data_IF_962765430937
#
_entry.id   IF_962765430937
#
_cell.length_a   1.000
_cell.length_b   1.000
_cell.length_c   1.000
_cell.angle_alpha   90.00
_cell.angle_beta   90.00
_cell.angle_gamma   90.00
#
_symmetry.space_group_name_H-M   'P 1'
#
loop_
_entity.id
_entity.type
_entity.pdbx_description
1 polymer ?
#
# COMPACT_ATOMS: atom_id res chain seq x y z
N UNK A 1 -12.39 -31.93 9.99
CA UNK A 1 -12.44 -30.68 9.01
C UNK A 1 -11.46 -29.66 10.00
N UNK A 2 -10.34 -28.51 9.21
CA UNK A 2 -10.22 -27.81 10.13
C UNK A 2 -11.66 -26.84 10.74
N UNK A 3 -11.38 -26.71 12.30
CA UNK A 3 -12.69 -25.70 12.87
C UNK A 3 -12.58 -23.84 12.19
N UNK A 4 -11.79 -23.59 11.67
CA UNK A 4 -11.86 -23.03 10.93
C UNK A 4 -10.98 -22.61 9.81
N UNK A 5 -11.85 -22.66 8.69
CA UNK A 5 -11.27 -22.40 6.96
C UNK A 5 -11.30 -21.34 6.65
N UNK A 6 -9.88 -20.40 6.32
CA UNK A 6 -9.97 -19.45 5.75
C UNK A 6 -10.50 -19.35 4.22
N UNK A 7 -10.38 -19.93 3.65
CA UNK A 7 -10.84 -20.50 2.35
C UNK A 7 -12.69 -20.82 1.99
N UNK A 8 -12.84 -19.33 1.20
CA UNK A 8 -14.22 -19.25 1.00
C UNK A 8 -14.46 -17.70 1.81
N UNK A 9 -13.78 -17.20 1.97
CA UNK A 9 -13.75 -15.79 3.23
C UNK A 9 -12.72 -14.50 2.77
N UNK A 10 -13.11 -13.53 2.41
CA UNK A 10 -12.20 -12.15 1.86
C UNK A 10 -10.84 -12.26 2.77
N UNK A 11 -10.58 -12.55 3.89
CA UNK A 11 -9.70 -12.93 4.73
C UNK A 11 -8.17 -13.86 3.48
N UNK A 12 -8.61 -15.18 2.75
CA UNK A 12 -7.68 -15.48 2.57
C UNK A 12 -7.36 -14.81 1.10
N UNK A 13 -7.77 -13.42 0.12
CA UNK A 13 -7.67 -12.80 -0.33
C UNK A 13 -6.37 -11.98 0.16
N UNK A 14 -6.72 -11.21 1.41
CA UNK A 14 -6.34 -10.22 1.85
C UNK A 14 -4.71 -11.25 2.35
N UNK A 15 -4.56 -12.07 2.78
CA UNK A 15 -3.29 -12.76 3.45
C UNK A 15 -2.84 -12.89 2.34
N UNK A 16 -3.16 -13.64 1.38
CA UNK A 16 -2.59 -13.75 -0.04
C UNK A 16 -1.80 -11.87 -0.83
N UNK A 17 -2.52 -11.42 -0.68
CA UNK A 17 -1.96 -10.00 -0.74
C UNK A 17 -1.06 -9.45 -0.04
N UNK A 18 -1.35 -9.81 1.54
CA UNK A 18 -0.35 -9.26 2.24
C UNK A 18 1.20 -9.68 1.54
N UNK A 19 1.50 -11.29 1.82
CA UNK A 19 2.10 -12.42 1.20
C UNK A 19 3.20 -11.82 0.07
N UNK A 20 2.76 -11.25 -0.64
CA UNK A 20 2.70 -10.64 -2.26
C UNK A 20 3.75 -9.49 -2.24
N UNK A 21 2.57 -8.57 -1.30
CA UNK A 21 2.94 -7.50 -1.53
C UNK A 21 4.41 -7.26 -0.30
N UNK A 22 4.33 -7.46 0.69
CA UNK A 22 5.29 -7.51 1.31
C UNK A 22 6.35 -7.40 1.40
N UNK A 23 7.28 -8.22 0.37
CA UNK A 23 8.66 -7.91 0.32
C UNK A 23 8.84 -6.29 -0.27
N UNK A 24 7.47 -6.14 -1.19
CA UNK A 24 7.84 -4.50 -1.64
C UNK A 24 7.68 -3.50 -0.98
N UNK A 25 6.46 -3.60 0.38
CA UNK A 25 6.31 -2.89 1.26
C UNK A 25 7.53 -2.66 2.40
N UNK A 26 7.98 -3.62 2.61
CA UNK A 26 9.25 -3.40 3.10
C UNK A 26 10.73 -2.93 2.41
N UNK A 27 10.42 -3.17 1.40
CA UNK A 27 11.68 -1.72 0.31
C UNK A 27 11.64 -0.68 0.49
N UNK A 28 10.27 -0.30 0.35
CA UNK A 28 9.32 1.11 0.22
C UNK A 28 9.57 1.58 1.84
N UNK A 29 9.55 1.12 2.75
CA UNK A 29 9.59 1.19 4.55
C UNK A 29 11.00 1.55 4.68
N UNK A 30 12.07 0.59 4.00
CA UNK A 30 13.43 0.64 4.80
C UNK A 30 13.74 1.65 3.96
N UNK A 31 13.65 2.30 2.68
CA UNK A 31 13.99 3.65 2.10
C UNK A 31 13.48 5.01 2.66
N UNK A 32 12.53 4.81 3.25
CA UNK A 32 12.34 6.09 4.41
C UNK A 32 13.13 6.36 5.42
N UNK A 33 13.39 5.25 6.10
CA UNK A 33 14.05 5.39 7.31
C UNK A 33 15.70 5.40 6.72
N UNK A 34 16.22 5.11 5.48
CA UNK A 34 17.32 5.62 5.29
C UNK A 34 17.58 6.80 5.14
N UNK A 35 16.88 7.84 4.58
CA UNK A 35 16.49 9.24 4.63
C UNK A 35 16.70 9.77 5.76
N UNK A 36 16.61 8.81 7.22
CA UNK A 36 16.47 9.65 8.55
C UNK A 36 18.28 9.30 9.27
N UNK A 37 18.80 10.68 9.05
CA UNK A 37 20.39 10.28 9.34
C UNK A 37 19.69 9.97 11.41
N UNK A 38 21.38 9.05 10.96
CA UNK A 38 21.53 8.55 12.62
C UNK A 38 21.94 9.99 13.62
N UNK A 39 22.43 10.66 13.39
CA UNK A 39 22.10 12.05 14.53
C UNK A 39 20.95 12.57 15.69
N UNK A 40 19.71 12.60 14.79
CA UNK A 40 18.50 12.39 15.81
C UNK A 40 18.39 11.74 16.63
N UNK A 41 18.76 10.05 16.39
CA UNK A 41 18.79 9.29 17.22
C UNK A 41 19.93 9.33 18.43
N UNK A 42 21.10 9.66 18.07
CA UNK A 42 22.16 9.99 19.08
C UNK A 42 22.20 11.07 19.60
N UNK A 43 21.44 12.25 19.20
CA UNK A 43 21.30 13.29 20.16
C UNK A 43 20.02 12.55 21.51
N UNK A 44 18.86 12.50 20.76
CA UNK A 44 17.95 11.95 21.84
C UNK A 44 18.61 10.66 22.65
N UNK A 45 19.24 10.00 22.51
CA UNK A 45 20.03 9.19 23.43
C UNK A 45 21.13 10.17 24.51
N UNK A 46 21.87 11.00 23.86
CA UNK A 46 22.41 11.45 25.21
C UNK A 46 21.61 12.46 25.74
N UNK A 47 20.39 12.88 25.85
CA UNK A 47 19.23 13.47 26.12
C UNK A 47 18.77 12.41 26.88
N UNK A 48 19.01 11.21 27.12
CA UNK A 48 18.65 10.38 28.54
C UNK A 48 17.22 9.73 27.99
N UNK A 49 16.64 9.43 26.37
CA UNK A 49 15.76 8.91 25.70
C UNK A 49 15.90 7.43 25.73
N UNK A 50 14.85 6.91 26.41
CA UNK A 50 14.99 5.33 26.04
C UNK A 50 14.61 4.95 24.04
N UNK A 51 14.41 4.14 23.97
CA UNK A 51 14.46 3.57 22.54
C UNK A 51 13.17 4.01 22.26
N UNK A 52 12.11 3.34 22.53
CA UNK A 52 10.22 2.93 22.56
C UNK A 52 10.52 4.68 22.27
N UNK A 53 10.68 5.64 23.47
CA UNK A 53 10.42 7.33 23.11
C UNK A 53 11.29 8.09 21.93
N UNK A 54 11.99 7.72 21.44
CA UNK A 54 12.83 8.20 20.48
C UNK A 54 12.17 7.81 19.02
N UNK A 55 11.90 6.38 19.23
CA UNK A 55 11.30 5.63 18.13
C UNK A 55 9.71 6.18 17.60
N UNK A 56 8.80 6.75 18.99
CA UNK A 56 7.38 7.06 18.42
C UNK A 56 7.55 8.23 18.68
N UNK A 57 8.33 9.13 18.71
CA UNK A 57 8.36 10.74 19.04
C UNK A 57 8.87 11.42 18.18
N UNK A 58 10.20 11.31 17.51
CA UNK A 58 11.36 11.11 16.42
C UNK A 58 11.24 10.51 15.68
N UNK A 59 11.42 9.16 15.32
CA UNK A 59 11.03 8.67 14.40
C UNK A 59 10.18 8.11 13.32
N UNK A 60 9.46 8.00 14.35
CA UNK A 60 8.02 7.23 13.33
C UNK A 60 6.85 8.97 13.22
N UNK A 61 6.69 10.08 13.20
CA UNK A 61 6.75 10.95 12.78
C UNK A 61 6.93 11.74 11.70
N UNK A 62 8.92 11.80 11.69
CA UNK A 62 9.41 11.94 10.67
C UNK A 62 9.21 10.90 9.30
N UNK A 63 9.08 9.69 9.58
CA UNK A 63 8.95 8.91 8.58
C UNK A 63 7.48 8.39 7.86
N UNK A 64 6.54 9.23 8.99
CA UNK A 64 4.86 9.10 8.63
C UNK A 64 4.85 9.64 7.32
N UNK A 65 4.91 10.80 6.72
CA UNK A 65 5.10 10.66 5.75
C UNK A 65 5.61 10.33 4.13
N UNK A 66 6.76 9.59 4.52
CA UNK A 66 7.08 8.88 3.38
C UNK A 66 6.74 7.55 3.61
N UNK A 67 5.95 6.95 4.47
CA UNK A 67 5.56 5.39 4.96
C UNK A 67 3.86 5.60 4.37
N UNK A 68 3.29 6.95 3.80
CA UNK A 68 2.08 7.38 3.69
C UNK A 68 2.40 7.21 2.24
N UNK A 69 3.73 7.57 1.50
CA UNK A 69 3.82 7.73 0.47
C UNK A 69 4.02 6.15 -0.05
N UNK A 70 4.77 5.12 0.79
CA UNK A 70 4.99 3.73 0.36
C UNK A 70 3.53 3.22 0.57
N UNK A 71 2.94 3.71 1.29
CA UNK A 71 1.61 2.67 1.38
C UNK A 71 0.73 3.03 -0.38
N UNK A 72 0.46 4.20 -0.71
CA UNK A 72 -0.45 4.81 -1.75
C UNK A 72 0.84 3.77 -3.44
N UNK A 73 1.86 3.88 -3.26
CA UNK A 73 2.28 2.38 -4.38
C UNK A 73 1.77 1.14 -4.25
N UNK A 74 1.60 0.63 -2.99
CA UNK A 74 1.25 -0.72 -2.39
C UNK A 74 -0.07 -0.38 -2.99
N UNK A 75 -0.25 0.24 -2.38
CA UNK A 75 -2.55 0.37 -2.85
C UNK A 75 -2.42 0.58 -4.55
N UNK A 76 -1.57 0.97 -5.40
CA UNK A 76 -1.83 0.85 -6.92
C UNK A 76 -1.50 -0.09 -7.54
N UNK A 77 -0.40 -0.71 -6.67
CA UNK A 77 -0.07 -2.27 -6.95
C UNK A 77 -1.01 -3.65 -6.68
N UNK A 78 -1.86 -3.35 -5.37
CA UNK A 78 -2.59 -4.14 -5.01
C UNK A 78 -4.22 -4.25 -6.32
N UNK A 79 -4.25 -2.81 -6.24
CA UNK A 79 -5.65 -2.49 -7.40
C UNK A 79 -5.48 -3.25 -8.20
N UNK A 80 -4.36 -3.67 -9.09
CA UNK A 80 -4.11 -4.31 -10.49
C UNK A 80 -3.90 -5.63 -10.38
N UNK A 81 -4.11 -5.79 -8.78
CA UNK A 81 -3.25 -7.58 -8.38
C UNK A 81 -4.35 -8.78 -9.43
N UNK A 82 -3.88 -9.39 -9.65
CA UNK A 82 -5.00 -10.22 -11.00
C UNK A 82 -5.04 -11.65 -10.53
N UNK A 83 -3.56 -12.16 -9.98
CA UNK A 83 -3.22 -13.85 -10.08
C UNK A 83 -3.65 -14.36 -8.70
N UNK A 84 -3.35 -13.29 -7.68
CA UNK A 84 -3.94 -13.88 -6.28
C UNK A 84 -5.71 -13.76 -6.44
N UNK A 85 -6.40 -12.85 -7.15
CA UNK A 85 -7.36 -12.52 -7.20
C UNK A 85 -8.29 -13.74 -7.96
N UNK A 86 -7.41 -14.25 -8.96
CA UNK A 86 -8.48 -15.50 -9.90
C UNK A 86 -8.52 -16.96 -9.09
N UNK A 87 -7.35 -16.87 -8.52
CA UNK A 87 -7.24 -18.49 -7.67
C UNK A 87 -7.99 -18.47 -6.16
N UNK A 88 -7.50 -17.08 -5.55
CA UNK A 88 -8.34 -17.20 -4.37
C UNK A 88 -9.60 -16.19 -3.83
N UNK A 89 -9.98 -15.78 -4.57
CA UNK A 89 -10.95 -14.94 -4.69
C UNK A 89 -12.69 -16.12 -4.35
N UNK A 90 -13.22 -15.62 -3.17
CA UNK A 90 -14.40 -16.51 -3.07
C UNK A 90 -15.49 -16.25 -3.96
N UNK A 91 -16.32 -17.32 -3.92
CA UNK A 91 -17.61 -17.28 -4.69
C UNK A 91 -17.94 -15.92 -4.75
N UNK A 92 -18.81 -15.38 -5.71
CA UNK A 92 -19.43 -13.98 -5.68
C UNK A 92 -18.49 -12.77 -5.40
N UNK A 93 -17.57 -12.51 -4.85
CA UNK A 93 -16.11 -11.79 -4.99
C UNK A 93 -15.98 -11.44 -5.88
N UNK A 94 -15.18 -9.85 -6.41
CA UNK A 94 -14.83 -9.50 -7.91
C UNK A 94 -14.25 -8.37 -7.34
N UNK A 95 -12.64 -8.27 -7.74
CA UNK A 95 -11.64 -7.29 -7.71
C UNK A 95 -12.09 -6.61 -8.81
N UNK A 96 -11.34 -5.32 -9.09
CA UNK A 96 -10.99 -4.94 -10.01
C UNK A 96 -10.34 -5.18 -11.21
N UNK A 97 -9.22 -5.91 -10.77
CA UNK A 97 -9.11 -6.88 -11.45
C UNK A 97 -9.13 -7.97 -12.27
N UNK A 98 -9.83 -8.76 -11.57
CA UNK A 98 -10.87 -9.68 -11.83
C UNK A 98 -12.02 -9.09 -12.73
N UNK A 99 -12.95 -8.48 -12.42
CA UNK A 99 -13.87 -7.49 -12.92
C UNK A 99 -13.23 -7.28 -14.54
N UNK A 100 -12.15 -6.46 -14.66
CA UNK A 100 -11.60 -6.04 -15.66
C UNK A 100 -11.47 -7.74 -17.04
N UNK A 101 -10.87 -8.03 -16.46
CA UNK A 101 -10.24 -9.36 -16.97
C UNK A 101 -11.55 -9.98 -17.70
N UNK A 102 -12.38 -10.35 -16.68
CA UNK A 102 -14.27 -11.29 -16.82
C UNK A 102 -14.36 -10.36 -18.10
N UNK A 103 -14.80 -9.02 -18.25
CA UNK A 103 -15.27 -8.47 -18.90
C UNK A 103 -14.72 -8.38 -20.87
N UNK A 104 -13.38 -8.82 -21.07
CA UNK A 104 -12.13 -9.18 -21.93
C UNK A 104 -12.97 -10.62 -22.38
N UNK A 105 -12.74 -11.44 -21.29
CA UNK A 105 -13.69 -13.02 -21.33
C UNK A 105 -14.84 -13.18 -22.34
N UNK A 106 -15.67 -12.31 -21.95
CA UNK A 106 -17.07 -11.78 -22.39
C UNK A 106 -17.39 -11.47 -23.65
N UNK A 107 -15.92 -10.76 -24.56
CA UNK A 107 -16.05 -9.90 -25.51
C UNK A 107 -16.93 -8.32 -25.17
N UNK A 108 -17.13 -7.69 -24.15
CA UNK A 108 -17.75 -6.82 -23.41
C UNK A 108 -16.12 -5.95 -23.30
N UNK A 109 -15.34 -5.41 -24.31
CA UNK A 109 -14.12 -4.94 -24.05
C UNK A 109 -14.21 -3.35 -23.86
N UNK A 110 -15.04 -2.74 -24.04
CA UNK A 110 -15.41 -1.08 -23.96
C UNK A 110 -16.20 -1.41 -22.26
N UNK A 111 -16.16 -1.99 -21.55
CA UNK A 111 -16.49 -2.23 -20.45
C UNK A 111 -15.44 -2.15 -19.35
N UNK A 112 -14.80 -3.72 -19.77
CA UNK A 112 -13.38 -3.31 -19.39
C UNK A 112 -12.38 -2.21 -19.45
N UNK A 113 -12.30 -1.91 -20.64
CA UNK A 113 -11.20 -0.68 -20.96
C UNK A 113 -11.94 0.87 -19.91
N UNK A 114 -13.62 0.74 -19.52
CA UNK A 114 -13.79 1.92 -18.71
C UNK A 114 -13.25 2.03 -17.53
N UNK A 115 -13.29 0.54 -16.59
CA UNK A 115 -13.06 0.34 -15.33
C UNK A 115 -11.39 0.25 -15.38
N UNK A 116 -10.87 -0.19 -16.57
CA UNK A 116 -9.50 0.26 -16.43
C UNK A 116 -9.09 1.77 -16.33
N UNK A 117 -9.43 2.59 -17.32
CA UNK A 117 -9.49 3.66 -16.89
C UNK A 117 -9.53 4.77 -15.71
N UNK A 118 -11.07 4.36 -15.00
CA UNK A 118 -11.13 4.60 -13.47
C UNK A 118 -10.52 4.38 -12.64
N UNK A 119 -9.60 3.07 -13.20
CA UNK A 119 -8.70 2.13 -12.12
C UNK A 119 -7.64 3.36 -12.38
N UNK A 120 -6.83 3.84 -13.00
CA UNK A 120 -5.88 4.55 -13.84
C UNK A 120 -5.68 6.07 -13.35
N UNK A 121 -7.10 6.45 -13.53
CA UNK A 121 -7.09 7.59 -12.68
C UNK A 121 -7.30 7.69 -11.17
N UNK A 122 -8.26 6.84 -10.57
CA UNK A 122 -7.65 6.79 -8.82
C UNK A 122 -6.18 6.50 -8.53
N UNK A 123 -6.18 5.67 -9.10
CA UNK A 123 -4.57 5.26 -8.55
C UNK A 123 -3.47 6.14 -9.35
N UNK A 124 -3.78 6.98 -9.86
CA UNK A 124 -2.97 8.51 -10.27
C UNK A 124 -2.99 9.74 -9.43
N UNK A 125 -4.50 9.69 -9.67
CA UNK A 125 -4.75 11.33 -8.62
C UNK A 125 -4.48 11.34 -7.20
N UNK A 126 -5.19 9.81 -6.75
CA UNK A 126 -5.12 9.91 -5.21
C UNK A 126 -3.71 9.91 -4.46
N UNK A 127 -2.18 9.46 -5.36
CA UNK A 127 -1.26 9.76 -4.85
C UNK A 127 -0.63 11.09 -5.25
N UNK A 128 -1.00 11.88 -6.39
CA UNK A 128 -0.65 13.48 -7.00
C UNK A 128 -1.81 14.32 -5.77
N UNK A 129 -2.58 13.67 -5.04
CA UNK A 129 -3.45 15.07 -4.35
C UNK A 129 -2.58 14.66 -3.22
N UNK A 130 -2.01 13.32 -2.46
CA UNK A 130 -1.63 13.25 -1.58
C UNK A 130 -0.21 14.32 -1.44
N UNK A 131 0.80 14.21 -2.21
CA UNK A 131 1.81 14.57 -2.32
C UNK A 131 0.98 16.28 -2.64
N UNK A 132 0.37 16.66 -3.39
CA UNK A 132 0.33 17.80 -3.36
C UNK A 132 -0.59 18.71 -1.88
N UNK A 133 -1.06 17.99 -1.43
CA UNK A 133 -1.18 18.30 0.06
C UNK A 133 -0.30 18.46 0.87
N UNK A 134 1.02 17.45 1.05
CA UNK A 134 2.09 17.52 1.93
C UNK A 134 3.05 18.71 0.96
N UNK A 135 2.78 18.91 0.13
CA UNK A 135 3.97 19.75 0.01
C UNK A 135 3.07 21.52 0.00
N UNK A 136 1.96 21.21 0.35
CA UNK A 136 0.87 22.57 1.06
C UNK A 136 0.81 22.94 2.20
N UNK A 137 1.63 21.87 2.97
CA UNK A 137 1.90 21.77 4.37
C UNK A 137 3.36 22.07 5.25
N UNK A 138 4.31 22.43 3.96
CA UNK A 138 5.49 22.82 4.53
C UNK A 138 6.06 21.79 4.91
N UNK A 139 5.89 20.75 5.15
CA UNK A 139 6.13 19.58 5.36
C UNK A 139 7.13 19.12 4.38
N UNK A 140 7.56 19.02 3.15
CA UNK A 140 8.38 19.08 2.15
C UNK A 140 8.81 20.60 1.41
N UNK A 141 9.91 21.10 2.79
CA UNK A 141 10.76 22.12 2.08
C UNK A 141 11.69 21.91 2.17
N UNK A 142 12.41 21.74 0.99
CA UNK A 142 13.57 21.26 0.81
C UNK A 142 14.17 20.34 1.45
#
# INVERSE_FOLDING_TARGET
GLPFTPYNTSIILLLAYCCILLPQTARYSSAAFQQIGDNLEAAARVSGAGTLTVFRRILLPLVLPSLASAMLLVFALASRELVASIVLAPVGMQTIATFIWRQFEQGSIGLGMAMAFVTIILTTLIPLLFLALLRRSGLVAE
#
